data_IF_357148137606
#
_entry.id   IF_357148137606
#
_cell.length_a   1.000
_cell.length_b   1.000
_cell.length_c   1.000
_cell.angle_alpha   90.00
_cell.angle_beta   90.00
_cell.angle_gamma   90.00
#
_symmetry.space_group_name_H-M   'P 1'
#
loop_
_entity.id
_entity.type
_entity.pdbx_description
1 polymer ?
#
# COMPACT_ATOMS: atom_id res chain seq x y z
N UNK A 1 27.28 -17.78 21.84
CA UNK A 1 25.63 -17.12 22.01
C UNK A 1 26.04 -16.84 20.47
N UNK A 2 24.79 -17.38 19.88
CA UNK A 2 24.26 -17.97 18.72
C UNK A 2 23.04 -16.92 18.33
N UNK A 3 23.18 -15.82 17.48
CA UNK A 3 22.02 -15.04 17.22
C UNK A 3 20.94 -15.77 15.91
N UNK A 4 19.78 -15.77 15.46
CA UNK A 4 18.91 -15.82 14.19
C UNK A 4 17.70 -16.47 14.98
N UNK A 5 16.93 -16.31 15.99
CA UNK A 5 15.62 -16.67 16.06
C UNK A 5 14.96 -14.74 15.55
N UNK A 6 14.85 -14.64 14.57
CA UNK A 6 14.86 -13.48 13.55
C UNK A 6 13.30 -13.71 13.60
N UNK A 7 12.26 -13.08 13.46
CA UNK A 7 10.58 -12.42 13.44
C UNK A 7 9.67 -13.77 12.79
N UNK A 8 9.49 -14.87 13.15
CA UNK A 8 9.54 -16.02 12.48
C UNK A 8 7.88 -16.17 12.98
N UNK A 9 6.80 -16.76 11.98
CA UNK A 9 5.45 -16.89 12.34
C UNK A 9 5.29 -18.28 13.58
N UNK A 10 4.79 -18.01 14.58
CA UNK A 10 4.54 -19.12 15.57
C UNK A 10 3.89 -20.03 14.86
N UNK A 11 4.65 -21.33 15.09
CA UNK A 11 4.26 -23.15 14.39
C UNK A 11 3.27 -24.07 15.31
N UNK A 12 3.11 -23.42 16.70
CA UNK A 12 2.33 -23.60 17.16
C UNK A 12 0.68 -24.11 16.86
N UNK A 13 0.22 -25.26 16.82
CA UNK A 13 -1.35 -25.50 16.14
C UNK A 13 -2.48 -24.26 16.44
N UNK A 14 -2.55 -23.90 17.53
CA UNK A 14 -3.22 -22.57 18.26
C UNK A 14 -2.92 -21.02 17.95
N UNK A 15 -1.81 -20.89 16.75
CA UNK A 15 -1.82 -19.66 15.62
C UNK A 15 -1.67 -19.96 14.73
N UNK A 16 -2.26 -21.44 14.08
CA UNK A 16 -2.35 -21.64 12.76
C UNK A 16 -3.64 -21.05 11.97
N UNK A 17 -3.11 -20.59 10.52
CA UNK A 17 -4.63 -19.58 10.23
C UNK A 17 -5.15 -20.66 9.48
N UNK A 18 -5.70 -20.91 9.51
CA UNK A 18 -6.86 -22.14 8.84
C UNK A 18 -7.80 -21.32 7.62
N UNK A 19 -7.82 -20.27 7.58
CA UNK A 19 -8.38 -19.52 6.77
C UNK A 19 -7.92 -19.28 4.82
N UNK A 20 -8.48 -19.56 4.58
CA UNK A 20 -8.17 -19.34 2.31
C UNK A 20 -7.68 -17.82 2.24
N UNK A 21 -6.48 -17.41 1.71
CA UNK A 21 -6.16 -15.90 1.67
C UNK A 21 -7.28 -15.57 0.74
N UNK A 22 -8.12 -14.32 1.36
CA UNK A 22 -8.98 -14.07 -0.20
C UNK A 22 -8.30 -13.14 -1.10
N UNK A 23 -9.24 -13.36 -2.55
CA UNK A 23 -8.42 -12.88 -3.51
C UNK A 23 -8.53 -11.49 -3.21
N UNK A 24 -7.14 -11.34 -3.93
CA UNK A 24 -6.08 -9.68 -4.40
C UNK A 24 -7.12 -8.63 -4.34
N UNK A 25 -7.45 -7.54 -4.00
CA UNK A 25 -7.44 -6.82 -4.41
C UNK A 25 -7.29 -6.38 -5.91
N UNK A 26 -8.36 -6.12 -6.21
CA UNK A 26 -8.15 -5.78 -8.04
C UNK A 26 -7.88 -4.48 -8.32
N UNK A 27 -6.35 -4.43 -8.78
CA UNK A 27 -5.92 -3.07 -9.33
C UNK A 27 -7.18 -2.12 -9.97
N UNK A 28 -7.16 -0.79 -9.42
CA UNK A 28 -7.60 0.04 -9.91
C UNK A 28 -7.09 0.86 -11.39
N UNK A 29 -7.63 0.30 -12.87
CA UNK A 29 -6.97 0.99 -14.10
C UNK A 29 -6.78 2.35 -13.63
N UNK A 30 -5.02 2.77 -13.62
CA UNK A 30 -4.70 4.12 -13.83
C UNK A 30 -4.96 4.69 -14.86
N UNK A 31 -6.12 5.81 -15.22
CA UNK A 31 -5.87 6.54 -16.57
C UNK A 31 -4.82 7.08 -16.83
N UNK A 32 -3.63 7.01 -16.88
CA UNK A 32 -2.75 7.85 -17.01
C UNK A 32 -3.37 8.26 -18.32
N UNK A 33 -3.41 9.51 -18.54
CA UNK A 33 -3.74 10.52 -19.65
C UNK A 33 -2.23 10.40 -20.36
N UNK A 34 -2.31 10.18 -21.42
CA UNK A 34 -0.50 10.69 -22.11
C UNK A 34 -0.56 11.83 -22.15
N UNK A 35 0.08 12.53 -20.87
CA UNK A 35 0.91 13.70 -21.21
C UNK A 35 1.99 14.25 -21.71
N UNK A 36 1.98 15.28 -22.65
CA UNK A 36 3.68 15.53 -23.26
C UNK A 36 4.17 16.05 -21.87
N UNK A 37 5.54 15.95 -22.22
CA UNK A 37 6.65 15.99 -21.04
C UNK A 37 6.25 17.27 -20.18
N UNK A 38 6.59 17.46 -19.42
CA UNK A 38 6.66 19.17 -18.22
C UNK A 38 7.48 19.76 -19.31
N UNK A 39 7.10 20.83 -19.51
CA UNK A 39 7.52 22.25 -20.33
C UNK A 39 9.18 22.11 -19.43
N UNK A 40 9.42 22.01 -18.48
CA UNK A 40 10.65 22.15 -18.11
C UNK A 40 11.55 20.90 -17.10
N UNK A 41 11.04 19.98 -17.55
CA UNK A 41 11.16 18.48 -17.09
C UNK A 41 11.07 17.92 -15.66
N UNK A 42 10.70 18.72 -14.63
CA UNK A 42 9.93 18.73 -13.41
C UNK A 42 8.56 17.61 -13.93
N UNK A 43 8.61 16.13 -13.19
CA UNK A 43 7.76 15.76 -12.86
C UNK A 43 6.10 16.51 -12.09
N UNK A 44 5.23 16.19 -13.33
CA UNK A 44 3.99 17.12 -12.58
C UNK A 44 3.00 15.69 -12.17
N UNK A 45 3.41 15.35 -11.18
CA UNK A 45 2.27 14.30 -10.47
C UNK A 45 0.45 15.04 -10.84
N UNK A 46 -0.19 13.80 -10.68
CA UNK A 46 -1.38 13.93 -10.85
C UNK A 46 -1.62 14.79 -9.49
N UNK A 47 -2.42 16.23 -9.77
CA UNK A 47 -2.68 16.98 -9.21
C UNK A 47 -2.10 16.51 -7.73
N UNK A 48 -1.00 17.06 -7.10
CA UNK A 48 -1.15 16.75 -5.57
C UNK A 48 -2.52 17.46 -4.79
N UNK A 49 -3.07 18.50 -5.04
CA UNK A 49 -4.33 19.00 -4.33
C UNK A 49 -5.33 17.83 -4.01
N UNK A 50 -5.08 16.95 -5.22
CA UNK A 50 -6.11 15.95 -5.27
C UNK A 50 -6.11 14.76 -4.48
N UNK A 51 -4.57 14.78 -3.98
CA UNK A 51 -4.19 13.95 -2.54
C UNK A 51 -4.80 14.37 -1.36
N UNK A 52 -4.59 16.33 -1.23
CA UNK A 52 -4.93 16.54 0.11
C UNK A 52 -6.69 16.88 0.20
N UNK A 53 -6.92 16.86 -1.23
CA UNK A 53 -8.82 17.06 -1.75
C UNK A 53 -9.92 15.75 -0.68
N UNK A 54 -8.78 14.70 -0.90
CA UNK A 54 -9.72 13.76 -0.04
C UNK A 54 -9.66 13.98 1.64
N UNK A 55 -10.81 14.18 1.64
CA UNK A 55 -11.17 14.08 3.07
C UNK A 55 -10.16 13.95 4.07
N UNK A 56 -10.99 14.21 5.65
CA UNK A 56 -9.73 14.00 6.23
C UNK A 56 -9.48 12.28 6.99
N UNK A 57 -8.19 12.07 6.77
CA UNK A 57 -7.87 10.14 6.93
C UNK A 57 -8.41 10.51 8.14
N UNK A 58 -9.16 9.10 8.43
CA UNK A 58 -9.78 8.17 9.53
C UNK A 58 -8.53 8.18 10.07
N UNK A 59 -8.38 9.14 11.58
CA UNK A 59 -7.73 8.56 12.42
C UNK A 59 -7.80 7.03 13.01
N UNK A 60 -6.91 6.28 12.98
CA UNK A 60 -7.11 4.88 13.93
C UNK A 60 -6.58 5.24 14.85
N UNK A 61 -7.31 5.33 15.90
CA UNK A 61 -7.10 5.53 17.75
C UNK A 61 -6.24 4.51 17.99
N UNK A 62 -5.28 4.45 18.42
CA UNK A 62 -4.10 3.27 19.55
C UNK A 62 -4.72 3.29 20.58
#
# INVERSE_FOLDING_TARGET
>A
MEPEEGCRTPKRSGCEIRMTCPPAPRKKQMYLKQRDPPENGYFQPPDLEMVFAKGPRRETCV
#
